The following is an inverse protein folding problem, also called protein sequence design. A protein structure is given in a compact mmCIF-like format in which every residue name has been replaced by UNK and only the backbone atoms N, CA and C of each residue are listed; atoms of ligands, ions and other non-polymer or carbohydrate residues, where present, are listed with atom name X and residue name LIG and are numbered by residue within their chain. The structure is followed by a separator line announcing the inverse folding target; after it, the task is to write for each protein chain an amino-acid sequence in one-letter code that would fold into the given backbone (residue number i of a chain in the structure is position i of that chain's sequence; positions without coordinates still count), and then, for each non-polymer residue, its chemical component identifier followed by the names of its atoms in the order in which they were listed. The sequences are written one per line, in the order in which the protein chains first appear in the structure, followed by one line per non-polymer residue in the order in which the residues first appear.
data_IF_472430078448
#
_entry.id   IF_472430078448
#
_cell.length_a   1.000
_cell.length_b   1.000
_cell.length_c   1.000
_cell.angle_alpha   90.00
_cell.angle_beta   90.00
_cell.angle_gamma   90.00
#
_symmetry.space_group_name_H-M   'P 1'
#
loop_
_entity.id
_entity.type
_entity.pdbx_description
1 polymer ?
#
# COMPACT_ATOMS: atom_id res chain seq x y z
N UNK A 1 -37.65 -21.68 17.61
CA UNK A 1 -36.93 -21.19 18.82
C UNK A 1 -37.08 -20.11 19.22
N UNK A 2 -37.47 -19.50 20.24
CA UNK A 2 -37.39 -18.45 21.52
C UNK A 2 -36.17 -18.06 21.82
N UNK A 3 -35.72 -17.28 21.33
CA UNK A 3 -34.17 -17.36 22.20
C UNK A 3 -34.87 -16.73 23.45
N UNK A 4 -33.99 -17.07 24.82
CA UNK A 4 -34.22 -16.42 26.16
C UNK A 4 -33.79 -15.38 25.97
N UNK A 5 -35.12 -14.48 26.59
CA UNK A 5 -34.86 -13.18 26.85
C UNK A 5 -33.41 -12.94 27.88
N UNK A 6 -33.13 -11.50 28.26
CA UNK A 6 -32.03 -11.18 29.35
C UNK A 6 -33.11 -10.85 30.75
N UNK A 7 -34.22 -10.44 30.56
CA UNK A 7 -34.54 -9.88 31.67
C UNK A 7 -35.45 -11.51 32.14
N UNK A 8 -35.67 -12.33 31.26
CA UNK A 8 -35.84 -13.78 31.71
C UNK A 8 -35.10 -14.65 32.82
N UNK A 9 -33.58 -14.49 32.13
CA UNK A 9 -32.28 -15.15 32.34
C UNK A 9 -31.72 -14.24 33.69
N UNK A 10 -32.37 -13.11 33.80
CA UNK A 10 -32.27 -12.05 35.22
C UNK A 10 -32.74 -12.64 36.46
N UNK A 11 -34.32 -12.45 36.40
CA UNK A 11 -35.09 -13.41 37.04
C UNK A 11 -35.01 -14.35 37.81
N UNK A 12 -34.56 -15.48 36.70
CA UNK A 12 -34.30 -16.93 36.91
C UNK A 12 -33.07 -16.84 37.54
N UNK A 13 -32.02 -16.40 37.57
CA UNK A 13 -31.20 -16.37 38.63
C UNK A 13 -30.67 -15.64 39.37
N UNK A 14 -31.97 -14.66 39.62
CA UNK A 14 -31.93 -14.10 41.05
C UNK A 14 -32.74 -14.51 42.02
N UNK A 15 -33.45 -15.87 41.57
CA UNK A 15 -34.49 -16.62 41.91
C UNK A 15 -33.41 -17.46 42.58
N UNK A 16 -32.81 -18.77 41.59
CA UNK A 16 -31.64 -18.60 42.16
C UNK A 16 -30.87 -18.59 43.25
N UNK A 17 -30.05 -17.24 43.12
CA UNK A 17 -29.37 -16.64 44.11
C UNK A 17 -29.85 -16.12 45.57
N UNK A 18 -31.31 -16.21 45.65
CA UNK A 18 -32.14 -16.24 46.62
C UNK A 18 -32.04 -17.57 47.72
N UNK A 19 -32.31 -18.50 46.88
CA UNK A 19 -32.23 -20.12 47.44
C UNK A 19 -30.74 -20.67 47.59
N UNK A 20 -29.83 -19.96 46.68
CA UNK A 20 -28.74 -20.34 46.94
C UNK A 20 -27.77 -19.58 48.42
N UNK A 21 -28.11 -18.67 48.43
CA UNK A 21 -27.92 -18.20 49.47
C UNK A 21 -28.85 -18.09 50.85
N UNK A 22 -29.95 -18.81 50.95
CA UNK A 22 -31.08 -18.98 52.09
C UNK A 22 -30.76 -19.19 53.69
N UNK A 23 -29.63 -19.98 53.59
CA UNK A 23 -28.86 -20.74 54.46
C UNK A 23 -27.61 -19.70 54.78
N UNK A 24 -26.91 -19.18 54.17
CA UNK A 24 -26.23 -18.46 54.80
C UNK A 24 -26.06 -17.71 56.14
N UNK A 25 -25.04 -17.68 56.96
CA UNK A 25 -25.43 -16.89 57.88
C UNK A 25 -25.72 -15.43 58.29
N UNK A 26 -26.82 -14.86 58.74
CA UNK A 26 -27.59 -13.68 58.32
C UNK A 26 -28.07 -12.64 59.47
N UNK A 27 -27.87 -11.35 59.63
CA UNK A 27 -28.59 -10.77 60.60
C UNK A 27 -30.21 -9.75 59.68
N UNK A 28 -31.35 -9.96 59.73
CA UNK A 28 -31.73 -9.21 58.69
C UNK A 28 -32.50 -9.50 57.79
N UNK A 29 -33.12 -8.47 56.84
CA UNK A 29 -33.93 -8.92 55.76
C UNK A 29 -32.72 -9.28 54.37
N UNK A 30 -33.25 -10.22 53.42
CA UNK A 30 -32.56 -9.97 52.19
C UNK A 30 -33.31 -8.98 50.82
N UNK A 31 -32.60 -7.97 51.09
CA UNK A 31 -32.51 -6.95 49.76
C UNK A 31 -32.55 -7.99 48.25
N UNK A 32 -33.25 -7.79 47.39
CA UNK A 32 -32.78 -8.22 46.07
C UNK A 32 -33.57 -6.67 45.05
N UNK A 33 -32.31 -6.55 43.78
CA UNK A 33 -32.79 -5.51 43.30
C UNK A 33 -32.56 -5.90 41.85
N UNK A 34 -32.82 -5.23 40.77
CA UNK A 34 -32.33 -5.42 39.10
C UNK A 34 -31.90 -4.20 38.94
N UNK A 35 -31.79 -3.92 38.61
CA UNK A 35 -30.95 -2.50 37.16
C UNK A 35 -30.22 -2.24 38.41
N UNK A 36 -29.25 -1.95 39.44
CA UNK A 36 -28.59 -1.26 40.26
C UNK A 36 -27.49 -0.01 39.63
N UNK A 37 -27.49 1.21 39.91
CA UNK A 37 -26.69 1.73 39.07
C UNK A 37 -25.25 2.32 40.48
N UNK A 38 -24.36 2.05 40.24
CA UNK A 38 -23.27 2.89 40.80
C UNK A 38 -22.53 4.33 40.29
N UNK A 39 -21.89 4.35 41.16
CA UNK A 39 -21.24 5.71 41.00
C UNK A 39 -20.36 5.18 39.90
N UNK A 40 -20.19 6.13 38.67
CA UNK A 40 -19.58 5.93 37.51
C UNK A 40 -19.88 5.16 36.62
N UNK A 41 -21.31 5.17 36.78
CA UNK A 41 -22.14 4.63 35.21
C UNK A 41 -22.27 2.96 35.62
N UNK A 42 -21.49 2.38 36.39
CA UNK A 42 -21.54 0.70 36.28
C UNK A 42 -22.60 0.64 36.56
N UNK A 43 -23.63 -0.55 35.98
CA UNK A 43 -25.04 -0.85 36.17
C UNK A 43 -24.65 -2.66 36.53
N UNK A 44 -25.51 -2.77 37.53
CA UNK A 44 -25.08 -4.19 38.27
C UNK A 44 -26.79 -4.96 37.54
N UNK A 45 -26.98 -6.06 37.05
CA UNK A 45 -28.18 -6.78 36.21
C UNK A 45 -29.00 -6.67 37.34
N UNK A 46 -28.27 -7.86 38.24
CA UNK A 46 -28.38 -8.22 39.75
C UNK A 46 -28.37 -7.66 41.21
N UNK A 47 -28.77 -7.58 42.27
CA UNK A 47 -27.99 -7.21 42.87
C UNK A 47 -28.60 -7.94 44.40
N UNK A 48 -28.13 -8.01 45.22
CA UNK A 48 -28.29 -9.47 46.31
C UNK A 48 -27.36 -8.90 47.62
N UNK A 49 -28.06 -8.46 48.41
CA UNK A 49 -27.87 -8.21 49.90
C UNK A 49 -28.48 -8.41 50.97
N UNK A 50 -27.63 -8.87 51.94
CA UNK A 50 -27.78 -9.10 53.76
C UNK A 50 -27.10 -8.71 54.74
N UNK A 51 -27.46 -8.29 55.85
CA UNK A 51 -25.94 -8.35 57.18
C UNK A 51 -25.71 -9.59 57.18
N UNK A 52 -24.52 -9.55 57.76
CA UNK A 52 -24.08 -10.72 57.51
C UNK A 52 -24.11 -10.63 59.73
N UNK A 53 -23.52 -12.03 60.17
CA UNK A 53 -23.55 -11.71 62.17
C UNK A 53 -22.75 -10.65 62.08
N UNK A 54 -21.87 -10.01 61.89
CA UNK A 54 -20.61 -9.07 62.22
C UNK A 54 -21.10 -7.66 61.82
N UNK A 55 -22.49 -7.52 61.80
CA UNK A 55 -22.96 -6.35 60.82
C UNK A 55 -22.46 -5.92 59.39
N UNK A 56 -21.34 -6.45 59.32
CA UNK A 56 -21.06 -5.90 57.71
C UNK A 56 -21.95 -5.99 56.44
N UNK A 57 -22.07 -5.83 55.50
CA UNK A 57 -23.38 -6.14 54.68
C UNK A 57 -22.71 -6.99 53.19
N UNK A 58 -23.05 -8.09 53.16
CA UNK A 58 -22.92 -9.35 52.53
C UNK A 58 -23.80 -8.43 50.71
N UNK A 59 -22.48 -8.84 49.69
CA UNK A 59 -23.04 -8.00 48.65
C UNK A 59 -22.64 -9.01 47.82
N UNK A 60 -23.79 -9.45 46.79
CA UNK A 60 -23.77 -10.59 45.41
C UNK A 60 -24.28 -9.73 44.40
N UNK A 61 -23.45 -10.13 43.40
CA UNK A 61 -23.83 -9.29 41.83
C UNK A 61 -23.97 -9.86 40.81
N UNK A 62 -24.83 -10.04 39.99
CA UNK A 62 -25.09 -10.77 39.18
C UNK A 62 -24.97 -10.04 37.52
N UNK A 63 -24.37 -10.25 36.41
CA UNK A 63 -24.57 -9.86 35.21
C UNK A 63 -25.42 -11.39 33.85
N UNK A 64 -26.36 -11.02 33.14
CA UNK A 64 -27.19 -11.35 32.61
C UNK A 64 -27.31 -11.08 31.33
N UNK A 65 -27.09 -12.60 30.77
CA UNK A 65 -26.00 -12.50 29.10
C UNK A 65 -27.09 -13.04 28.15
N UNK A 66 -27.71 -12.50 26.89
CA UNK A 66 -28.89 -13.02 26.54
C UNK A 66 -28.26 -13.47 24.77
N UNK A 67 -29.23 -14.11 23.31
CA UNK A 67 -28.68 -14.54 22.67
C UNK A 67 -28.60 -13.33 21.81
N UNK A 68 -28.78 -12.14 22.33
CA UNK A 68 -28.61 -10.60 21.10
C UNK A 68 -27.70 -10.10 22.16
N UNK A 69 -27.30 -10.43 23.09
CA UNK A 69 -26.40 -9.58 24.27
C UNK A 69 -24.66 -10.55 24.23
N UNK A 70 -24.85 -11.80 23.55
CA UNK A 70 -23.69 -12.80 23.28
C UNK A 70 -22.52 -12.26 23.31
N UNK A 71 -21.92 -10.97 22.28
CA UNK A 71 -20.65 -10.04 22.20
C UNK A 71 -20.09 -10.06 23.56
N UNK A 72 -20.90 -9.90 24.10
CA UNK A 72 -20.27 -9.09 25.73
C UNK A 72 -19.90 -10.22 26.49
N UNK A 73 -20.11 -11.81 26.50
CA UNK A 73 -20.02 -12.53 27.10
C UNK A 73 -18.28 -13.62 26.17
N UNK A 74 -17.98 -13.48 24.89
CA UNK A 74 -17.17 -13.69 24.19
C UNK A 74 -16.34 -12.80 23.74
N UNK A 75 -15.28 -13.69 23.74
CA UNK A 75 -13.64 -12.59 23.79
C UNK A 75 -13.45 -11.95 22.62
N UNK A 76 -12.94 -10.77 22.65
CA UNK A 76 -13.05 -9.93 21.37
C UNK A 76 -11.78 -9.77 21.68
N UNK A 77 -10.72 -9.24 20.79
CA UNK A 77 -9.22 -8.77 20.35
C UNK A 77 -8.89 -6.79 21.37
N UNK A 78 -8.21 -7.05 21.75
CA UNK A 78 -7.78 -5.40 22.39
C UNK A 78 -6.48 -4.75 21.53
N UNK A 79 -7.30 -4.52 20.37
CA UNK A 79 -6.97 -4.71 18.58
C UNK A 79 -5.98 -3.31 19.24
N UNK A 80 -5.93 -2.33 19.91
CA UNK A 80 -5.18 -0.99 20.10
C UNK A 80 -4.08 -1.36 20.77
N UNK A 81 -3.71 -2.07 21.66
CA UNK A 81 -2.83 -2.26 22.93
C UNK A 81 -1.99 -3.45 21.67
N UNK A 82 -2.45 -4.40 21.23
CA UNK A 82 -2.04 -5.39 20.51
C UNK A 82 -1.25 -4.40 19.27
N UNK A 83 -1.85 -3.29 18.60
CA UNK A 83 -1.29 -2.75 17.66
C UNK A 83 0.16 -1.73 18.23
N UNK A 84 0.27 -1.33 19.30
CA UNK A 84 1.11 -0.42 20.18
C UNK A 84 2.04 -1.81 20.18
N UNK A 85 2.00 -2.87 20.82
CA UNK A 85 3.14 -4.23 21.09
C UNK A 85 3.64 -4.25 20.07
N UNK A 86 2.87 -4.15 19.04
CA UNK A 86 3.49 -4.82 17.50
C UNK A 86 4.38 -4.26 16.92
N UNK A 87 4.00 -2.89 17.09
CA UNK A 87 4.96 -1.51 16.42
C UNK A 87 6.14 -1.70 17.39
N UNK A 88 5.62 -1.95 18.44
CA UNK A 88 7.30 -1.53 19.37
C UNK A 88 7.99 -2.71 19.54
N UNK A 89 7.57 -3.81 18.76
CA UNK A 89 8.87 -4.87 18.63
C UNK A 89 9.76 -5.48 17.62
N UNK A 90 8.34 -4.70 16.55
CA UNK A 90 8.58 -4.15 15.10
C UNK A 90 10.17 -3.56 14.92
N UNK A 91 10.15 -2.27 15.73
CA UNK A 91 10.72 -1.30 15.28
C UNK A 91 11.68 -1.47 16.21
N UNK A 92 11.73 -2.00 16.90
CA UNK A 92 12.83 -3.04 18.65
C UNK A 92 13.60 -3.51 17.31
N UNK A 93 13.13 -4.62 16.13
CA UNK A 93 13.77 -5.96 15.62
C UNK A 93 14.16 -4.28 14.26
N UNK A 94 14.28 -3.55 14.09
CA UNK A 94 14.27 -2.80 13.12
C UNK A 94 15.76 -2.26 13.25
N UNK A 95 15.52 -1.79 14.73
CA UNK A 95 16.55 -0.94 15.35
C UNK A 95 18.24 -1.62 15.13
N UNK A 96 17.93 -3.10 16.12
CA UNK A 96 18.72 -4.13 16.04
C UNK A 96 19.67 -4.58 15.02
N UNK A 97 18.84 -4.77 13.29
CA UNK A 97 19.17 -4.89 12.12
C UNK A 97 20.12 -3.68 11.56
N UNK A 98 19.25 -2.65 11.97
CA UNK A 98 20.14 -1.19 11.83
C UNK A 98 21.46 -1.20 12.24
N UNK A 99 21.64 -1.45 13.44
CA UNK A 99 22.51 -1.63 14.15
C UNK A 99 23.50 -2.80 13.87
N UNK A 100 23.22 -3.90 13.59
CA UNK A 100 24.26 -4.96 12.96
C UNK A 100 24.50 -4.77 11.97
N UNK A 101 23.99 -3.96 10.58
CA UNK A 101 24.01 -3.77 9.47
C UNK A 101 25.29 -2.43 9.34
N UNK A 102 24.95 -1.63 10.06
CA UNK A 102 26.18 -0.63 10.63
C UNK A 102 27.71 -1.07 11.37
N UNK A 103 27.69 -2.14 11.97
CA UNK A 103 29.07 -2.77 12.44
C UNK A 103 29.53 -3.82 11.15
N UNK A 104 28.47 -4.49 10.29
CA UNK A 104 28.93 -4.86 8.93
C UNK A 104 29.33 -3.98 7.77
N UNK A 105 29.76 -2.54 8.13
CA UNK A 105 29.56 -1.72 7.34
C UNK A 105 28.77 -1.70 6.09
N UNK A 106 27.62 -2.33 6.14
CA UNK A 106 26.43 -2.25 5.00
C UNK A 106 25.73 -1.09 5.08
N UNK A 107 25.81 0.10 4.46
CA UNK A 107 25.24 1.15 4.32
C UNK A 107 23.88 1.22 3.42
N UNK A 108 23.39 1.12 3.69
CA UNK A 108 22.17 0.89 2.53
C UNK A 108 21.36 2.04 1.93
N UNK A 109 21.28 3.20 2.68
CA UNK A 109 20.89 4.92 2.16
C UNK A 109 22.13 5.03 1.10
N UNK A 110 23.34 4.51 1.79
CA UNK A 110 24.67 5.04 0.65
C UNK A 110 24.51 4.21 -0.45
N UNK A 111 24.52 3.27 -0.48
CA UNK A 111 24.74 2.61 -2.11
C UNK A 111 23.24 1.91 -2.92
N UNK A 112 22.43 2.40 -2.40
CA UNK A 112 20.82 1.92 -3.02
C UNK A 112 20.31 3.12 -3.21
N UNK A 113 20.57 4.52 -2.39
CA UNK A 113 19.66 5.72 -2.31
C UNK A 113 18.86 5.72 -1.11
N UNK A 114 18.45 6.59 -0.90
CA UNK A 114 17.33 7.05 0.22
C UNK A 114 16.51 6.65 -0.05
N UNK A 115 15.58 6.92 -1.30
CA UNK A 115 14.04 5.91 -1.26
C UNK A 115 14.49 4.42 -1.68
N UNK A 116 15.33 4.16 -2.40
CA UNK A 116 14.91 2.14 -2.05
C UNK A 116 15.36 1.84 -0.38
N UNK A 117 16.56 2.73 0.24
CA UNK A 117 16.27 2.58 1.58
C UNK A 117 15.16 2.67 2.59
N UNK A 118 14.46 3.64 2.27
CA UNK A 118 13.21 3.88 2.81
C UNK A 118 12.21 2.99 2.67
N UNK A 119 11.81 2.40 1.06
CA UNK A 119 10.77 1.18 0.74
C UNK A 119 11.28 0.14 1.56
N UNK A 120 12.76 -0.53 1.68
CA UNK A 120 13.28 -1.47 2.17
C UNK A 120 12.87 -1.12 3.70
N UNK A 121 12.84 -0.08 4.26
CA UNK A 121 12.92 -0.15 5.95
C UNK A 121 11.24 0.04 6.15
N UNK A 122 10.41 0.58 5.20
CA UNK A 122 8.79 0.36 5.71
C UNK A 122 8.42 -1.00 5.21
N UNK A 123 8.99 -1.88 4.66
CA UNK A 123 8.78 -3.49 4.31
C UNK A 123 9.13 -4.19 5.29
N UNK A 124 10.02 -4.12 5.90
CA UNK A 124 10.73 -5.26 6.48
C UNK A 124 10.18 -4.61 8.41
N UNK A 125 9.81 -3.38 8.20
CA UNK A 125 8.64 -3.07 9.51
C UNK A 125 7.75 -3.99 9.16
N UNK A 126 6.81 -3.30 8.21
CA UNK A 126 5.63 -3.84 8.09
C UNK A 126 5.65 -5.44 8.20
N UNK A 127 6.44 -6.26 7.44
CA UNK A 127 6.58 -7.82 7.22
C UNK A 127 6.93 -8.49 9.39
N UNK A 128 7.37 -7.54 10.03
CA UNK A 128 7.75 -8.01 11.49
C UNK A 128 6.13 -7.73 11.76
N UNK A 129 5.76 -6.36 11.63
CA UNK A 129 4.71 -5.58 12.01
C UNK A 129 3.37 -6.97 11.47
N UNK A 130 3.36 -7.39 10.49
CA UNK A 130 2.11 -8.52 10.60
C UNK A 130 2.71 -10.11 11.37
N UNK A 131 3.76 -10.22 11.28
CA UNK A 131 4.66 -11.91 11.88
C UNK A 131 4.06 -11.13 13.40
N UNK A 132 4.19 -10.26 14.04
CA UNK A 132 3.74 -10.16 15.49
C UNK A 132 2.43 -10.14 15.75
N UNK A 133 2.08 -9.06 14.92
CA UNK A 133 0.01 -9.19 14.99
C UNK A 133 -0.37 -10.36 14.79
N UNK A 134 0.20 -11.54 13.54
CA UNK A 134 -0.41 -12.89 13.98
C UNK A 134 -0.28 -13.84 15.16
N UNK A 135 1.43 -13.55 15.77
CA UNK A 135 1.31 -14.44 16.93
C UNK A 135 1.45 -14.21 17.87
N UNK A 136 0.83 -12.32 18.31
CA UNK A 136 0.63 -12.13 19.94
C UNK A 136 -1.04 -11.78 19.94
N UNK A 137 -1.54 -11.78 18.26
CA UNK A 137 -3.18 -12.33 18.56
C UNK A 137 -3.98 -13.39 19.14
N UNK A 138 -3.02 -14.28 19.21
CA UNK A 138 -3.15 -16.23 19.62
C UNK A 138 -2.90 -16.27 20.91
N UNK A 139 -2.40 -14.88 21.68
CA UNK A 139 -2.22 -14.92 23.25
C UNK A 139 -3.19 -14.06 24.28
N UNK A 140 -3.29 -14.57 25.25
CA UNK A 140 -4.46 -14.43 26.13
C UNK A 140 -4.07 -12.90 26.52
N UNK A 141 -3.29 -12.91 26.37
CA UNK A 141 -2.98 -11.16 27.28
C UNK A 141 -3.61 -10.10 26.41
N UNK A 142 -4.05 -10.07 25.14
CA UNK A 142 -4.76 -9.21 24.42
C UNK A 142 -6.04 -9.61 23.91
N UNK A 143 -6.83 -10.73 24.77
CA UNK A 143 -8.17 -11.11 24.65
C UNK A 143 -8.98 -10.78 25.86
N UNK A 144 -10.05 -10.40 25.63
CA UNK A 144 -10.81 -10.08 26.58
C UNK A 144 -12.47 -9.96 26.76
N UNK A 145 -12.84 -10.21 27.69
CA UNK A 145 -14.59 -10.50 27.87
C UNK A 145 -15.17 -9.57 28.17
N UNK A 146 -16.06 -8.67 27.75
CA UNK A 146 -16.77 -7.43 28.22
C UNK A 146 -17.23 -7.76 29.84
N UNK A 147 -18.05 -8.56 30.05
CA UNK A 147 -18.71 -9.17 31.23
C UNK A 147 -17.74 -8.82 32.30
N UNK A 148 -16.68 -9.59 32.32
CA UNK A 148 -15.20 -10.17 33.08
C UNK A 148 -14.74 -8.79 33.52
N UNK A 149 -14.29 -8.01 32.62
CA UNK A 149 -13.90 -6.09 33.11
C UNK A 149 -14.74 -5.32 33.50
N UNK A 150 -16.13 -5.62 33.72
CA UNK A 150 -16.75 -5.04 34.26
C UNK A 150 -17.21 -5.50 35.90
N UNK A 151 -16.60 -6.49 36.28
CA UNK A 151 -16.71 -7.03 37.37
C UNK A 151 -15.41 -6.80 38.17
N UNK A 152 -13.92 -6.95 37.37
CA UNK A 152 -13.17 -6.11 37.66
C UNK A 152 -12.89 -4.74 37.80
N UNK A 153 -14.15 -3.77 37.95
CA UNK A 153 -13.98 -2.22 38.32
C UNK A 153 -14.50 -2.23 39.84
N UNK A 154 -15.38 -3.10 40.18
CA UNK A 154 -15.79 -3.12 41.13
C UNK A 154 -16.07 -4.30 41.92
N UNK A 155 -16.27 -3.58 43.73
CA UNK A 155 -15.60 -5.03 44.45
C UNK A 155 -17.36 -5.19 44.76
N UNK A 156 -17.76 -7.29 45.43
CA UNK A 156 -18.44 -7.21 45.71
C UNK A 156 -18.02 -8.76 46.46
N UNK A 157 -18.97 -9.20 47.16
CA UNK A 157 -18.23 -10.34 47.64
C UNK A 157 -18.57 -11.90 47.26
N UNK A 158 -19.61 -11.85 46.49
CA UNK A 158 -19.29 -12.70 45.36
C UNK A 158 -19.71 -12.23 43.98
N UNK A 159 -19.73 -12.81 42.80
CA UNK A 159 -20.09 -11.80 41.57
C UNK A 159 -20.28 -13.05 40.40
N UNK A 160 -21.17 -13.48 39.52
CA UNK A 160 -22.17 -14.24 39.39
C UNK A 160 -22.21 -13.83 37.80
N UNK A 161 -21.84 -14.64 36.58
CA UNK A 161 -22.20 -14.26 35.44
C UNK A 161 -23.64 -15.36 35.30
N UNK A 162 -24.89 -15.15 34.92
CA UNK A 162 -25.33 -16.05 34.22
C UNK A 162 -25.73 -15.48 32.71
N UNK A 163 -25.61 -16.52 31.95
CA UNK A 163 -26.21 -16.82 30.02
C UNK A 163 -26.86 -17.53 29.98
N UNK A 164 -27.46 -17.53 29.16
CA UNK A 164 -28.79 -18.01 28.16
C UNK A 164 -28.00 -18.91 27.61
N UNK A 165 -28.65 -20.82 28.04
CA UNK A 165 -28.41 -21.87 26.92
C UNK A 165 -28.25 -21.73 25.64
N UNK A 166 -28.69 -21.41 24.99
CA UNK A 166 -28.73 -20.28 23.60
C UNK A 166 -27.38 -19.53 23.20
N UNK A 167 -26.91 -18.87 23.90
CA UNK A 167 -25.62 -17.83 24.01
C UNK A 167 -24.40 -18.62 22.84
N UNK A 168 -24.24 -20.08 23.21
CA UNK A 168 -23.18 -20.64 23.06
C UNK A 168 -23.84 -22.38 22.17
N UNK A 169 -23.19 -22.62 21.26
CA UNK A 169 -23.96 -23.23 20.33
C UNK A 169 -23.43 -24.90 21.25
N UNK A 170 -22.53 -24.76 21.84
CA UNK A 170 -21.70 -26.01 22.74
C UNK A 170 -20.98 -25.66 23.72
N UNK A 171 -20.93 -26.34 24.71
CA UNK A 171 -19.72 -26.32 25.73
C UNK A 171 -18.73 -26.44 25.74
N UNK A 172 -18.55 -27.36 24.15
CA UNK A 172 -17.23 -27.10 23.99
C UNK A 172 -16.82 -26.56 22.79
N UNK A 173 -17.47 -25.38 22.76
CA UNK A 173 -17.02 -24.04 21.87
C UNK A 173 -15.75 -23.29 22.74
N UNK A 174 -15.23 -22.69 22.07
CA UNK A 174 -13.98 -22.32 22.08
C UNK A 174 -14.10 -20.95 23.60
N UNK A 175 -15.25 -20.29 22.66
CA UNK A 175 -15.63 -19.11 23.34
C UNK A 175 -15.99 -19.52 25.15
N UNK A 176 -16.63 -20.40 24.88
CA UNK A 176 -17.34 -20.65 26.37
C UNK A 176 -16.66 -21.31 27.19
N UNK A 177 -15.53 -22.16 27.03
CA UNK A 177 -14.43 -22.48 27.39
C UNK A 177 -13.07 -21.08 28.05
N UNK A 178 -13.58 -20.12 27.35
CA UNK A 178 -12.31 -19.26 27.37
C UNK A 178 -13.21 -18.45 28.61
N UNK A 179 -14.45 -18.46 28.28
CA UNK A 179 -15.03 -17.59 29.73
C UNK A 179 -14.81 -18.72 30.68
N UNK A 180 -15.54 -19.77 30.89
CA UNK A 180 -14.96 -20.92 32.17
C UNK A 180 -13.67 -20.82 32.64
N UNK A 181 -12.83 -20.22 31.55
CA UNK A 181 -11.44 -20.10 32.62
C UNK A 181 -11.30 -19.42 32.69
N UNK A 182 -11.42 -18.20 32.54
CA UNK A 182 -11.51 -16.46 33.37
C UNK A 182 -12.60 -16.53 34.25
N UNK A 183 -13.66 -17.19 34.51
CA UNK A 183 -14.34 -17.16 35.80
C UNK A 183 -13.59 -17.88 37.04
N UNK A 184 -13.60 -19.17 36.25
CA UNK A 184 -12.45 -19.92 37.34
C UNK A 184 -11.09 -18.90 37.43
N UNK A 185 -10.27 -18.57 36.67
CA UNK A 185 -8.97 -17.32 37.47
C UNK A 185 -9.49 -16.50 38.13
N UNK A 186 -10.46 -16.00 38.03
CA UNK A 186 -11.05 -14.41 38.34
C UNK A 186 -11.53 -14.86 39.54
N UNK A 187 -11.96 -16.43 39.68
CA UNK A 187 -13.49 -16.14 40.77
C UNK A 187 -14.73 -16.00 40.67
N UNK A 188 -14.94 -15.92 39.72
CA UNK A 188 -16.35 -15.22 39.49
C UNK A 188 -17.29 -16.68 39.10
N UNK A 189 -18.58 -16.76 39.75
CA UNK A 189 -19.35 -18.08 39.60
C UNK A 189 -20.30 -17.93 38.00
N UNK A 190 -20.47 -19.25 37.62
CA UNK A 190 -20.98 -19.30 36.22
C UNK A 190 -22.59 -20.14 36.37
N UNK A 191 -23.27 -19.46 35.79
CA UNK A 191 -24.39 -20.15 35.85
C UNK A 191 -25.11 -19.87 34.38
N UNK A 192 -26.02 -21.02 33.55
CA UNK A 192 -26.52 -21.14 32.98
C UNK A 192 -27.77 -21.80 32.86
N UNK A 193 -28.96 -20.55 32.13
CA UNK A 193 -30.14 -20.90 32.45
C UNK A 193 -30.72 -21.68 31.07
N UNK A 194 -31.40 -22.53 31.20
CA UNK A 194 -32.40 -23.13 30.30
C UNK A 194 -33.25 -22.90 29.23
N UNK A 195 -33.68 -23.35 28.44
CA UNK A 195 -35.39 -22.76 27.78
C UNK A 195 -36.25 -22.70 28.94
N UNK A 196 -36.44 -23.75 29.75
CA UNK A 196 -37.43 -23.50 30.97
C UNK A 196 -36.72 -22.97 32.44
N UNK A 197 -36.08 -22.31 31.51
CA UNK A 197 -35.65 -21.15 32.96
C UNK A 197 -35.01 -21.46 34.27
N UNK A 198 -34.69 -22.56 34.28
CA UNK A 198 -34.00 -23.67 35.28
C UNK A 198 -32.78 -22.88 35.26
N UNK A 199 -32.05 -22.15 35.97
CA UNK A 199 -30.13 -21.69 36.78
C UNK A 199 -29.50 -23.12 36.96
N UNK A 200 -28.58 -23.64 35.82
CA UNK A 200 -27.69 -24.56 36.46
C UNK A 200 -26.53 -24.41 36.55
N UNK A 201 -26.13 -24.56 37.93
CA UNK A 201 -24.22 -23.81 38.05
C UNK A 201 -23.68 -24.73 37.76
N UNK A 202 -22.53 -24.37 37.17
CA UNK A 202 -21.42 -24.70 36.44
C UNK A 202 -19.99 -24.32 36.87
N UNK A 203 -20.14 -23.27 37.77
CA UNK A 203 -18.82 -22.81 38.49
C UNK A 203 -19.79 -21.84 40.03
N UNK A 204 -18.98 -22.53 40.95
CA UNK A 204 -19.24 -21.28 42.32
C UNK A 204 -18.16 -20.54 42.72
N UNK A 205 -18.81 -19.16 42.63
CA UNK A 205 -17.54 -17.88 42.88
C UNK A 205 -16.95 -18.10 44.39
N UNK A 206 -15.60 -17.94 44.32
CA UNK A 206 -14.34 -18.20 45.31
C UNK A 206 -14.99 -17.15 46.12
N UNK A 207 -14.48 -17.66 47.47
CA UNK A 207 -14.71 -17.41 48.60
C UNK A 207 -14.01 -16.20 49.19
N UNK A 208 -12.69 -16.15 48.71
CA UNK A 208 -11.49 -15.49 48.97
C UNK A 208 -11.26 -14.56 47.77
N UNK A 209 -11.07 -13.12 48.16
CA UNK A 209 -10.54 -12.43 47.30
C UNK A 209 -9.05 -13.08 46.73
N UNK A 210 -9.03 -13.24 45.08
CA UNK A 210 -8.18 -13.20 44.78
C UNK A 210 -7.00 -12.23 44.15
N UNK A 211 -7.73 -10.78 44.20
CA UNK A 211 -7.69 -9.98 44.18
C UNK A 211 -6.78 -8.59 45.29
N UNK A 212 -5.55 -8.89 45.38
CA UNK A 212 -4.67 -8.04 46.18
C UNK A 212 -5.12 -6.82 46.23
N UNK A 213 -5.71 -6.37 46.16
CA UNK A 213 -5.94 -4.56 46.16
C UNK A 213 -6.73 -4.10 45.08
N UNK A 214 -7.02 -2.86 45.11
CA UNK A 214 -7.42 -1.62 44.09
C UNK A 214 -8.96 -1.88 43.56
N UNK A 215 -9.69 -2.61 44.24
CA UNK A 215 -11.59 -2.34 43.55
C UNK A 215 -11.89 -1.01 44.32
N UNK A 216 -13.02 -0.66 43.26
CA UNK A 216 -13.63 0.65 43.99
C UNK A 216 -14.83 -0.51 45.01
N UNK A 217 -15.29 0.25 46.46
CA UNK A 217 -16.38 0.23 46.85
C UNK A 217 -17.06 0.89 46.39
N UNK A 218 -18.05 0.32 45.81
CA UNK A 218 -19.17 1.03 45.12
C UNK A 218 -20.46 0.89 45.56
N UNK A 219 -20.99 2.27 46.24
CA UNK A 219 -22.40 2.33 46.67
C UNK A 219 -23.31 2.09 45.45
N UNK A 220 -24.27 0.87 45.25
CA UNK A 220 -25.30 0.75 44.41
C UNK A 220 -26.51 1.21 44.93
N UNK A 221 -27.58 2.22 44.05
CA UNK A 221 -28.29 3.23 44.38
C UNK A 221 -29.51 2.05 43.38
N UNK A 222 -30.95 2.55 43.62
CA UNK A 222 -32.05 1.66 42.47
C UNK A 222 -32.56 2.76 41.41
N UNK A 223 -32.96 2.42 40.51
CA UNK A 223 -33.45 4.01 40.10
C UNK A 223 -34.71 4.57 40.14
N UNK A 224 -35.43 3.75 41.28
CA UNK A 224 -36.63 4.89 42.03
C UNK A 224 -35.98 5.40 42.46
N UNK A 225 -34.77 5.02 43.27
CA UNK A 225 -33.84 5.90 44.19
C UNK A 225 -33.24 6.84 44.24
N UNK A 226 -32.40 6.73 42.74
CA UNK A 226 -31.78 7.77 41.75
C UNK A 226 -33.21 9.02 41.43
N UNK A 227 -34.26 8.67 40.97
CA UNK A 227 -34.91 9.27 40.60
C UNK A 227 -35.62 10.18 41.60
N UNK A 228 -35.61 9.47 42.81
CA UNK A 228 -36.20 10.12 43.92
C UNK A 228 -35.27 11.41 44.52
N UNK A 229 -33.88 11.16 44.72
CA UNK A 229 -32.51 11.76 44.70
C UNK A 229 -32.73 13.08 44.05
N UNK A 230 -32.59 12.73 42.89
CA UNK A 230 -32.81 13.59 41.45
C UNK A 230 -34.08 14.27 41.54
N UNK A 231 -34.61 14.24 42.28
CA UNK A 231 -36.09 14.80 42.21
C UNK A 231 -35.85 15.80 43.44
N UNK A 232 -35.39 15.30 44.24
CA UNK A 232 -35.11 16.21 46.10
C UNK A 232 -34.14 16.74 45.61
N UNK A 233 -33.22 17.39 44.98
CA UNK A 233 -32.24 17.91 44.41
C UNK A 233 -32.60 19.10 43.77
N UNK A 234 -31.97 20.43 44.76
CA UNK A 234 -32.07 21.87 44.67
C UNK A 234 -32.18 21.84 42.93
N UNK A 235 -31.48 20.92 42.22
CA UNK A 235 -30.83 21.32 40.70
C UNK A 235 -32.20 20.88 39.78
N UNK A 236 -33.49 20.32 40.34
CA UNK A 236 -34.96 20.05 39.38
C UNK A 236 -35.97 21.31 39.62
N UNK A 237 -35.71 22.71 40.58
CA UNK A 237 -36.39 23.59 40.11
C UNK A 237 -35.72 24.95 39.73
N UNK A 238 -34.17 24.66 38.54
CA UNK A 238 -33.54 25.47 38.06
C UNK A 238 -34.23 25.07 37.06
N UNK A 239 -34.06 23.60 36.71
CA UNK A 239 -33.93 23.09 34.95
C UNK A 239 -35.62 22.93 35.26
N UNK A 240 -36.91 23.22 35.98
CA UNK A 240 -38.55 23.31 35.54
C UNK A 240 -38.64 24.34 34.94
N UNK A 241 -37.70 25.43 35.07
CA UNK A 241 -37.54 27.15 34.78
C UNK A 241 -37.50 27.11 33.45
N UNK A 242 -36.69 26.27 32.98
CA UNK A 242 -36.43 25.85 31.59
C UNK A 242 -36.58 25.35 30.28
N UNK A 243 -37.64 24.34 30.93
CA UNK A 243 -37.86 23.21 29.94
C UNK A 243 -39.52 23.48 29.18
N UNK A 244 -39.62 24.61 28.66
CA UNK A 244 -40.43 24.12 27.36
C UNK A 244 -40.45 23.09 26.16
N UNK A 245 -40.89 22.80 25.55
CA UNK A 245 -41.25 21.17 24.92
C UNK A 245 -40.15 21.11 23.59
N UNK A 246 -38.84 21.10 23.99
CA UNK A 246 -37.87 20.76 22.99
C UNK A 246 -37.09 19.41 23.45
N UNK A 247 -37.40 19.27 24.55
CA UNK A 247 -36.53 18.39 25.71
C UNK A 247 -36.60 16.35 25.48
N UNK A 248 -37.19 16.20 24.23
CA UNK A 248 -37.34 14.67 24.39
C UNK A 248 -35.94 14.62 23.25
N UNK A 249 -35.18 15.30 22.72
CA UNK A 249 -34.03 15.11 21.71
C UNK A 249 -32.92 15.81 22.75
N UNK A 250 -33.02 16.87 23.97
CA UNK A 250 -32.11 16.74 24.80
C UNK A 250 -31.98 15.77 25.88
N UNK A 251 -33.32 14.70 26.16
CA UNK A 251 -33.08 13.97 26.61
C UNK A 251 -31.84 12.72 26.59
N UNK A 252 -31.74 12.46 25.31
CA UNK A 252 -30.47 11.73 24.47
C UNK A 252 -29.36 12.18 25.17
N UNK A 253 -28.90 13.78 25.56
CA UNK A 253 -27.89 13.91 25.56
C UNK A 253 -27.62 14.52 27.19
N UNK A 254 -28.78 14.41 27.94
CA UNK A 254 -28.62 14.34 29.26
C UNK A 254 -28.62 13.31 30.36
N UNK A 255 -28.91 12.13 29.48
CA UNK A 255 -28.67 10.59 30.30
C UNK A 255 -27.43 10.14 29.63
N UNK A 256 -26.68 10.53 30.40
CA UNK A 256 -24.87 10.01 30.15
C UNK A 256 -25.18 7.78 29.89
N UNK A 257 -25.89 7.56 28.75
CA UNK A 257 -25.67 6.58 28.38
C UNK A 257 -23.83 6.58 27.75
N UNK A 258 -22.95 7.40 28.15
CA UNK A 258 -21.47 7.01 28.08
C UNK A 258 -21.14 5.84 29.06
N UNK A 259 -20.92 4.51 28.60
CA UNK A 259 -20.71 3.48 29.14
C UNK A 259 -19.29 3.92 29.35
N UNK A 260 -18.70 4.86 30.54
CA UNK A 260 -17.35 5.04 31.32
C UNK A 260 -16.80 3.71 31.38
N UNK A 261 -16.94 2.89 30.77
CA UNK A 261 -15.88 1.61 30.69
C UNK A 261 -14.15 2.33 30.79
N UNK A 262 -13.83 2.14 31.65
CA UNK A 262 -12.11 3.12 31.63
C UNK A 262 -11.56 2.13 30.61
N UNK A 263 -11.97 1.70 29.30
CA UNK A 263 -11.29 0.58 29.07
C UNK A 263 -10.77 0.69 27.60
N UNK A 264 -10.37 2.17 27.67
CA UNK A 264 -9.12 2.80 26.46
C UNK A 264 -8.32 3.86 27.20
N UNK A 265 -7.18 3.03 27.96
CA UNK A 265 -6.00 3.24 28.79
C UNK A 265 -5.37 3.97 27.13
N UNK A 266 -5.85 5.20 26.61
CA UNK A 266 -5.40 6.11 25.30
C UNK A 266 -3.96 6.25 25.61
N UNK A 267 -3.10 5.71 26.24
CA UNK A 267 -1.71 5.97 26.44
C UNK A 267 -0.94 4.76 26.57
N UNK A 268 -0.33 4.38 25.99
CA UNK A 268 0.83 3.31 26.23
C UNK A 268 2.27 3.78 26.70
N UNK A 269 2.58 4.48 27.54
CA UNK A 269 3.65 5.20 27.89
C UNK A 269 5.15 4.50 27.45
N UNK A 270 5.08 2.97 28.18
CA UNK A 270 6.06 2.11 28.07
C UNK A 270 6.11 1.66 26.29
N UNK A 271 5.04 1.74 25.51
CA UNK A 271 5.71 1.14 24.20
C UNK A 271 6.05 2.71 23.43
N UNK A 272 5.54 3.87 23.73
CA UNK A 272 5.70 5.16 22.98
C UNK A 272 7.12 5.19 23.74
N UNK A 273 7.74 4.85 24.97
CA UNK A 273 9.04 5.13 25.35
C UNK A 273 10.20 4.23 24.34
N UNK A 274 9.60 2.80 24.08
CA UNK A 274 10.75 2.02 23.55
C UNK A 274 10.64 2.85 21.97
N UNK A 275 9.02 3.01 21.28
CA UNK A 275 9.14 3.34 19.79
C UNK A 275 10.28 4.52 19.72
N UNK A 276 10.03 5.48 20.71
CA UNK A 276 11.14 6.86 20.83
C UNK A 276 12.54 6.20 20.90
N UNK A 277 13.02 5.87 21.83
CA UNK A 277 14.08 5.45 21.75
C UNK A 277 14.67 4.62 20.68
N UNK A 278 13.78 3.62 19.86
CA UNK A 278 14.05 2.89 19.07
C UNK A 278 14.87 3.76 17.69
N UNK A 279 13.28 4.92 17.90
CA UNK A 279 13.59 5.96 16.70
C UNK A 279 14.54 6.88 16.67
N UNK A 280 15.20 7.20 18.13
CA UNK A 280 16.02 7.97 18.36
C UNK A 280 17.64 7.32 17.62
N UNK A 281 17.58 6.06 18.22
CA UNK A 281 18.66 4.91 18.02
C UNK A 281 19.12 5.17 16.65
N UNK A 282 18.13 4.85 15.77
CA UNK A 282 18.38 4.84 14.50
C UNK A 282 18.18 5.98 13.75
N UNK A 283 17.84 7.18 14.23
CA UNK A 283 17.86 8.39 13.58
C UNK A 283 20.00 8.86 13.70
N UNK A 284 20.33 8.42 14.81
CA UNK A 284 21.56 8.75 15.17
C UNK A 284 22.66 7.90 14.10
N UNK A 285 22.10 6.69 14.04
CA UNK A 285 22.67 5.54 13.27
C UNK A 285 22.62 6.24 12.03
N UNK A 286 21.61 7.00 11.10
CA UNK A 286 21.45 7.96 10.11
C UNK A 286 22.30 8.62 10.08
N UNK A 287 22.36 9.31 10.85
CA UNK A 287 23.10 10.83 10.12
C UNK A 287 24.35 10.43 10.71
N UNK A 288 25.39 9.17 11.20
CA UNK A 288 26.58 9.06 11.34
C UNK A 288 26.52 8.79 10.00
N UNK A 289 25.48 7.67 9.16
CA UNK A 289 26.04 7.42 7.75
C UNK A 289 26.29 7.83 7.03
N UNK A 290 24.79 9.48 7.13
CA UNK A 290 25.28 10.21 6.18
C UNK A 290 26.26 11.23 6.08
N UNK A 291 26.79 11.21 7.27
CA UNK A 291 27.89 12.36 7.42
C UNK A 291 29.46 11.42 6.76
N UNK A 292 28.93 10.18 6.48
CA UNK A 292 30.11 9.52 5.94
C UNK A 292 29.78 9.17 4.16
N UNK A 293 29.19 10.14 3.53
CA UNK A 293 28.90 10.32 2.18
C UNK A 293 30.38 10.87 2.12
N UNK A 294 30.85 11.00 0.50
CA UNK A 294 32.06 11.42 -0.03
C UNK A 294 31.11 12.61 -0.47
N UNK A 295 31.36 13.65 0.27
CA UNK A 295 31.18 15.19 -0.50
C UNK A 295 32.21 15.20 -1.10
N UNK A 296 32.16 15.27 -1.94
CA UNK A 296 33.47 15.98 -2.76
C UNK A 296 33.16 17.25 -2.79
N UNK A 297 33.52 17.69 -1.86
CA UNK A 297 33.72 19.46 -1.63
C UNK A 297 34.94 19.82 -2.26
N UNK A 298 34.88 19.75 -4.11
CA UNK A 298 35.78 20.57 -4.91
C UNK A 298 35.96 22.04 -4.23
N UNK A 299 37.17 22.21 -3.42
CA UNK A 299 38.01 23.09 -3.37
C UNK A 299 37.92 23.46 -4.69
N UNK A 300 37.27 24.72 -4.76
CA UNK A 300 37.46 25.61 -6.12
C UNK A 300 38.29 26.12 -6.83
N UNK A 301 39.44 26.65 -5.93
CA UNK A 301 40.86 27.01 -6.09
C UNK A 301 41.77 25.37 -6.38
N UNK A 302 41.53 24.41 -5.71
CA UNK A 302 41.93 23.06 -6.35
C UNK A 302 41.64 22.54 -7.21
N UNK A 303 40.70 22.59 -7.90
CA UNK A 303 39.34 22.27 -8.89
C UNK A 303 39.86 23.01 -10.02
N UNK A 304 40.07 24.55 -10.18
CA UNK A 304 40.32 25.04 -11.29
C UNK A 304 41.93 24.89 -11.49
N UNK A 305 42.61 24.88 -10.84
CA UNK A 305 44.42 24.14 -10.67
C UNK A 305 44.12 22.96 -11.62
N UNK A 306 43.78 21.85 -10.75
CA UNK A 306 43.67 20.83 -11.64
C UNK A 306 43.18 20.87 -12.75
N UNK A 307 42.04 21.36 -12.58
CA UNK A 307 41.45 21.75 -14.52
C UNK A 307 42.28 22.87 -15.56
N UNK A 308 42.89 23.33 -14.92
CA UNK A 308 44.03 24.07 -15.94
C UNK A 308 45.29 22.96 -16.16
N UNK A 309 45.76 22.48 -15.13
CA UNK A 309 46.86 21.62 -15.57
C UNK A 309 46.46 20.73 -15.84
N UNK A 310 44.98 19.82 -16.87
CA UNK A 310 44.70 19.09 -17.34
C UNK A 310 44.52 19.26 -18.97
N UNK A 311 43.99 20.53 -18.75
CA UNK A 311 43.50 21.26 -20.43
C UNK A 311 44.93 21.58 -20.65
N UNK A 312 46.17 22.14 -20.19
CA UNK A 312 46.96 22.20 -20.96
C UNK A 312 47.57 21.08 -21.60
N UNK A 313 47.52 19.58 -20.74
CA UNK A 313 48.01 18.52 -21.50
C UNK A 313 47.06 17.25 -22.58
N UNK A 314 45.35 18.24 -22.35
CA UNK A 314 44.34 17.53 -23.24
C UNK A 314 44.77 18.68 -24.47
N UNK A 315 44.82 17.69 -25.75
CA UNK A 315 44.51 18.25 -26.88
C UNK A 315 43.05 18.68 -27.25
N UNK A 316 43.18 19.88 -27.68
CA UNK A 316 42.06 20.75 -27.72
C UNK A 316 41.24 20.18 -28.46
N UNK A 317 39.96 19.81 -28.54
CA UNK A 317 39.12 19.19 -28.66
C UNK A 317 38.82 19.99 -29.67
N UNK A 318 38.60 18.74 -31.13
CA UNK A 318 38.19 19.56 -32.42
C UNK A 318 37.02 20.25 -32.65
N UNK A 319 37.08 21.43 -32.69
CA UNK A 319 36.12 22.48 -32.85
C UNK A 319 35.34 22.04 -34.45
N UNK A 320 35.07 21.17 -34.96
CA UNK A 320 34.90 20.43 -36.16
C UNK A 320 33.83 19.18 -35.55
N UNK A 321 32.60 19.22 -35.83
CA UNK A 321 31.70 18.29 -35.43
C UNK A 321 31.20 17.80 -37.47
N UNK A 322 31.65 16.61 -37.87
CA UNK A 322 31.17 16.52 -38.79
C UNK A 322 29.28 16.04 -39.01
N UNK A 323 29.34 17.05 -39.87
CA UNK A 323 27.20 17.69 -40.21
C UNK A 323 27.43 16.29 -41.34
N UNK A 324 26.60 15.27 -40.88
CA UNK A 324 25.73 14.25 -41.45
C UNK A 324 24.83 14.55 -42.24
N UNK A 325 24.86 15.93 -43.07
CA UNK A 325 23.56 15.91 -44.14
C UNK A 325 24.30 16.61 -45.27
N UNK A 326 23.39 16.90 -46.53
CA UNK A 326 23.61 17.00 -47.65
C UNK A 326 22.80 19.05 -46.85
N UNK A 327 23.94 20.04 -48.03
CA UNK A 327 23.96 20.99 -47.55
C UNK A 327 22.67 21.55 -48.20
N UNK A 328 21.65 22.06 -47.16
CA UNK A 328 19.99 22.10 -47.28
C UNK A 328 20.57 23.85 -46.68
N UNK A 329 20.30 24.44 -47.82
CA UNK A 329 20.79 26.10 -47.47
C UNK A 329 19.21 26.86 -46.31
N UNK A 330 19.23 27.18 -45.26
CA UNK A 330 20.46 28.33 -44.68
C UNK A 330 21.60 27.62 -43.71
N UNK A 331 21.94 26.86 -43.63
CA UNK A 331 23.29 26.94 -42.40
C UNK A 331 24.08 27.42 -42.39
N UNK A 332 24.87 27.76 -42.17
CA UNK A 332 26.08 29.04 -41.81
C UNK A 332 27.24 28.72 -42.27
N UNK A 333 27.74 29.79 -43.24
CA UNK A 333 28.63 29.34 -43.82
C UNK A 333 30.02 28.95 -43.49
N UNK A 334 30.15 29.08 -42.24
CA UNK A 334 31.44 28.47 -41.31
C UNK A 334 31.69 27.10 -41.33
N UNK A 335 30.65 26.56 -41.84
CA UNK A 335 30.97 24.95 -41.51
C UNK A 335 30.85 24.60 -42.95
N UNK A 336 32.17 24.02 -43.34
CA UNK A 336 32.48 23.19 -44.24
C UNK A 336 31.50 21.93 -44.39
N UNK A 337 30.52 21.16 -45.02
CA UNK A 337 29.63 20.10 -45.73
C UNK A 337 31.17 19.55 -46.05
N UNK A 338 31.10 17.71 -45.26
CA UNK A 338 31.94 17.19 -46.16
C UNK A 338 31.72 16.74 -47.90
N UNK A 339 30.67 16.66 -47.92
CA UNK A 339 30.16 16.77 -49.23
C UNK A 339 30.04 18.49 -49.77
N UNK A 340 31.22 18.19 -50.61
CA UNK A 340 31.41 19.16 -51.81
C UNK A 340 30.31 19.53 -52.89
N UNK A 341 29.22 19.59 -52.94
CA UNK A 341 28.38 20.08 -54.01
C UNK A 341 29.07 20.87 -54.67
N UNK A 342 30.03 20.69 -55.70
CA UNK A 342 30.82 21.73 -56.65
C UNK A 342 30.53 20.43 -58.27
N UNK A 343 29.18 20.95 -58.98
CA UNK A 343 29.98 20.29 -60.32
C UNK A 343 31.03 20.15 -60.63
N UNK A 344 32.37 19.72 -60.28
CA UNK A 344 33.58 19.93 -60.45
C UNK A 344 34.20 18.41 -60.00
N UNK A 345 33.60 18.11 -58.87
CA UNK A 345 34.14 16.82 -58.03
C UNK A 345 33.45 15.71 -58.72
N UNK A 346 33.81 15.34 -59.55
CA UNK A 346 33.98 14.10 -60.23
C UNK A 346 35.22 13.37 -60.22
N UNK A 347 35.44 12.47 -59.11
CA UNK A 347 36.53 11.61 -59.51
C UNK A 347 36.21 10.60 -60.27
N UNK A 348 37.13 10.30 -60.92
CA UNK A 348 37.31 9.38 -61.88
C UNK A 348 35.99 7.78 -61.39
N UNK A 349 35.63 7.75 -63.24
CA UNK A 349 34.43 7.03 -62.80
C UNK A 349 34.89 5.39 -62.23
N UNK A 350 33.22 5.20 -61.47
CA UNK A 350 32.88 3.80 -61.98
C UNK A 350 32.20 3.32 -60.46
N UNK A 351 32.91 4.17 -59.39
CA UNK A 351 32.12 3.49 -57.97
C UNK A 351 30.81 4.34 -57.00
N UNK A 352 30.29 5.44 -58.02
CA UNK A 352 29.05 6.52 -57.46
C UNK A 352 27.60 5.74 -57.40
N UNK A 353 26.59 5.89 -56.84
CA UNK A 353 25.23 5.67 -56.41
C UNK A 353 25.07 6.99 -56.83
N UNK A 354 23.64 7.46 -58.27
CA UNK A 354 23.32 8.55 -58.47
C UNK A 354 21.69 8.45 -58.22
N UNK A 355 21.69 9.87 -57.08
CA UNK A 355 20.47 10.02 -56.71
C UNK A 355 19.97 10.80 -57.49
N UNK A 356 18.72 11.79 -58.32
CA UNK A 356 18.00 12.32 -58.98
C UNK A 356 16.68 12.41 -57.40
N UNK A 357 17.06 13.45 -56.43
CA UNK A 357 16.42 13.51 -55.69
C UNK A 357 16.20 15.11 -55.95
N UNK A 358 14.41 15.01 -56.65
CA UNK A 358 14.13 16.23 -57.22
C UNK A 358 14.15 17.04 -58.38
N UNK A 359 12.76 17.97 -58.74
CA UNK A 359 12.92 18.50 -60.01
C UNK A 359 14.19 19.23 -60.56
N UNK A 360 14.33 20.30 -59.14
CA UNK A 360 15.49 20.81 -59.60
C UNK A 360 16.79 20.21 -60.01
N UNK A 361 17.51 20.63 -61.14
CA UNK A 361 18.94 20.07 -61.98
C UNK A 361 19.80 19.54 -61.64
N UNK A 362 20.13 19.38 -60.00
CA UNK A 362 21.44 18.85 -59.13
C UNK A 362 21.02 17.56 -58.98
N UNK A 363 22.10 16.49 -59.79
CA UNK A 363 21.83 15.35 -59.51
C UNK A 363 23.08 15.22 -58.38
N UNK A 364 22.77 13.89 -56.91
CA UNK A 364 23.25 13.98 -55.98
C UNK A 364 24.08 12.47 -56.44
N UNK A 365 25.49 12.64 -55.58
CA UNK A 365 26.30 11.31 -55.84
C UNK A 365 26.66 10.86 -54.32
N UNK A 366 26.44 9.79 -54.80
CA UNK A 366 27.02 9.09 -52.94
C UNK A 366 28.15 7.46 -53.46
N UNK A 367 28.46 7.37 -52.58
CA UNK A 367 29.29 6.10 -52.40
C UNK A 367 28.62 5.11 -51.88
N UNK A 368 28.80 4.24 -52.54
CA UNK A 368 28.63 2.35 -52.05
C UNK A 368 28.54 2.68 -50.63
N UNK A 369 29.44 3.01 -50.16
CA UNK A 369 29.21 2.95 -48.35
C UNK A 369 27.97 3.27 -47.83
N UNK A 370 27.12 4.33 -48.19
CA UNK A 370 25.74 4.89 -47.95
C UNK A 370 24.98 3.50 -47.69
N UNK A 371 24.90 2.64 -48.84
CA UNK A 371 24.12 1.67 -49.16
C UNK A 371 24.00 0.58 -47.82
N UNK A 372 23.09 0.85 -46.80
CA UNK A 372 23.27 -0.40 -45.87
C UNK A 372 21.98 -0.97 -45.62
N UNK A 373 21.52 -2.18 -45.78
CA UNK A 373 20.58 -2.75 -45.76
C UNK A 373 20.64 -3.77 -45.17
N UNK A 374 20.06 -4.82 -43.87
CA UNK A 374 20.36 -5.82 -43.69
C UNK A 374 19.62 -7.11 -44.04
N UNK A 375 18.45 -6.50 -44.93
CA UNK A 375 17.07 -7.99 -45.73
C UNK A 375 17.28 -6.78 -47.21
N UNK A 376 17.14 -8.01 -48.14
CA UNK A 376 16.91 -7.85 -49.75
C UNK A 376 16.01 -6.60 -50.24
N UNK A 377 16.50 -5.62 -51.11
CA UNK A 377 15.90 -4.70 -51.56
C UNK A 377 15.47 -5.35 -52.75
N UNK A 378 13.91 -4.04 -53.18
CA UNK A 378 13.55 -4.74 -54.50
C UNK A 378 13.44 -3.01 -55.37
N UNK A 379 13.65 -3.37 -56.98
CA UNK A 379 13.43 -2.10 -57.65
C UNK A 379 12.78 -2.48 -58.79
N UNK A 380 12.09 -1.58 -59.31
CA UNK A 380 11.60 -1.45 -60.68
C UNK A 380 12.37 -1.05 -61.83
N UNK A 381 13.01 -1.86 -62.30
CA UNK A 381 14.12 -1.60 -62.95
C UNK A 381 13.44 -1.15 -64.72
N UNK A 382 13.71 0.19 -65.59
CA UNK A 382 14.09 0.44 -66.51
C UNK A 382 14.79 0.21 -67.43
N UNK A 383 15.91 0.30 -67.45
CA UNK A 383 17.30 -0.04 -68.30
C UNK A 383 18.33 -0.19 -67.43
N UNK A 384 19.04 -1.15 -68.19
CA UNK A 384 20.95 -1.04 -67.72
C UNK A 384 21.64 -0.78 -68.57
N UNK A 385 22.50 0.40 -67.91
CA UNK A 385 23.60 0.94 -69.00
C UNK A 385 24.68 0.80 -68.47
N UNK A 386 26.14 0.83 -69.55
CA UNK A 386 27.54 0.55 -68.94
C UNK A 386 27.97 1.65 -68.10
N UNK A 387 27.52 3.00 -68.68
CA UNK A 387 28.27 4.33 -68.26
C UNK A 387 27.61 5.08 -67.24
N UNK A 388 27.82 5.89 -66.14
CA UNK A 388 27.30 6.85 -65.46
C UNK A 388 26.41 7.56 -66.37
N UNK A 389 26.98 8.40 -67.30
CA UNK A 389 26.36 8.88 -68.51
C UNK A 389 25.35 8.66 -69.24
N UNK A 390 25.13 7.64 -69.88
CA UNK A 390 24.55 7.16 -70.49
C UNK A 390 23.33 6.60 -68.76
N UNK A 391 23.26 6.40 -68.10
CA UNK A 391 22.19 6.55 -66.60
C UNK A 391 21.50 7.97 -66.46
N UNK A 392 22.88 8.86 -66.13
CA UNK A 392 22.16 10.48 -66.35
C UNK A 392 21.26 10.63 -67.73
N UNK A 393 21.77 10.38 -68.37
CA UNK A 393 21.12 10.76 -69.90
C UNK A 393 19.77 9.86 -70.14
N UNK A 394 19.90 9.11 -69.48
CA UNK A 394 18.15 8.29 -69.14
C UNK A 394 17.52 8.66 -68.37
N UNK A 395 17.72 9.21 -66.84
CA UNK A 395 17.05 9.92 -65.94
C UNK A 395 16.45 10.96 -66.41
N UNK A 396 17.18 11.74 -67.47
CA UNK A 396 16.90 13.19 -68.05
C UNK A 396 15.81 12.72 -69.05
N UNK A 397 16.12 11.63 -69.89
CA UNK A 397 14.97 11.33 -71.19
C UNK A 397 13.70 11.03 -70.30
N UNK A 398 13.72 10.28 -68.70
CA UNK A 398 12.50 9.90 -68.03
C UNK A 398 12.19 11.14 -67.30
N UNK A 399 12.95 12.04 -66.79
CA UNK A 399 12.50 13.44 -66.85
C UNK A 399 11.42 14.13 -67.35
N UNK A 400 11.88 14.37 -68.42
CA UNK A 400 11.53 15.32 -69.93
C UNK A 400 9.94 14.33 -70.03
N UNK A 401 9.48 12.66 -69.29
CA UNK A 401 8.10 12.54 -69.48
C UNK A 401 7.33 12.59 -67.94
N UNK A 402 8.15 13.34 -67.48
CA UNK A 402 7.59 13.54 -65.99
C UNK A 402 7.69 12.16 -65.00
N UNK A 403 8.51 11.62 -65.33
CA UNK A 403 8.83 10.00 -64.51
C UNK A 403 9.98 10.56 -64.02
N UNK A 404 10.28 10.53 -61.99
CA UNK A 404 11.19 10.59 -61.13
C UNK A 404 11.85 9.56 -61.67
N UNK A 405 13.16 9.61 -62.12
CA UNK A 405 13.67 8.34 -61.67
C UNK A 405 15.30 8.14 -61.36
N UNK A 406 15.77 7.27 -60.25
CA UNK A 406 17.34 7.03 -59.91
C UNK A 406 18.23 6.29 -60.63
N UNK A 407 19.55 6.23 -60.49
CA UNK A 407 20.21 5.28 -61.58
C UNK A 407 21.56 4.68 -60.10
N UNK A 408 21.80 3.28 -59.73
CA UNK A 408 22.27 2.58 -58.69
C UNK A 408 23.20 2.01 -59.60
N UNK A 409 24.71 2.29 -59.61
CA UNK A 409 25.65 1.22 -59.43
C UNK A 409 25.65 -0.02 -58.78
N UNK A 410 25.79 -1.37 -60.00
CA UNK A 410 25.14 -2.34 -59.21
C UNK A 410 26.65 -3.04 -58.94
N UNK A 411 27.82 -2.81 -58.84
CA UNK A 411 29.13 -3.09 -58.52
C UNK A 411 28.82 -2.83 -56.94
N UNK A 412 28.10 -1.95 -56.57
CA UNK A 412 27.74 -2.21 -54.71
C UNK A 412 27.46 -3.23 -54.14
N UNK A 413 26.32 -4.41 -55.14
CA UNK A 413 25.94 -5.50 -54.43
C UNK A 413 26.32 -6.44 -55.38
N UNK A 414 27.52 -6.79 -56.09
CA UNK A 414 28.22 -8.06 -56.64
C UNK A 414 29.52 -7.09 -57.84
N UNK A 415 29.68 -8.27 -58.44
CA UNK A 415 30.59 -8.38 -60.02
C UNK A 415 30.16 -7.74 -61.14
N UNK A 416 29.02 -7.09 -61.00
CA UNK A 416 28.22 -6.26 -62.22
C UNK A 416 28.45 -4.91 -62.32
N UNK A 417 29.38 -4.90 -63.40
CA UNK A 417 29.80 -3.27 -63.31
C UNK A 417 29.01 -2.21 -63.77
N UNK A 418 27.56 -2.27 -64.21
CA UNK A 418 26.31 -1.54 -64.86
C UNK A 418 25.60 -0.81 -63.95
N UNK A 419 24.92 0.10 -64.73
CA UNK A 419 24.01 1.09 -63.55
C UNK A 419 23.01 0.58 -64.22
N UNK A 420 21.58 0.44 -63.02
CA UNK A 420 20.34 -0.22 -63.30
C UNK A 420 19.87 1.52 -62.86
N UNK A 421 18.74 1.84 -63.93
CA UNK A 421 18.12 3.03 -63.69
C UNK A 421 16.71 2.55 -63.39
N UNK A 422 15.70 2.76 -62.72
CA UNK A 422 14.59 2.71 -62.21
C UNK A 422 13.84 3.53 -61.60
N UNK A 423 12.51 3.88 -62.04
CA UNK A 423 11.39 4.75 -61.47
C UNK A 423 10.91 4.94 -59.77
N UNK A 424 11.23 5.94 -59.17
CA UNK A 424 10.77 5.99 -57.86
C UNK A 424 11.51 5.19 -56.81
N UNK A 425 11.03 4.48 -55.61
CA UNK A 425 12.17 4.35 -54.65
C UNK A 425 12.75 2.68 -54.18
N UNK A 426 13.58 2.44 -52.95
CA UNK A 426 13.61 1.06 -53.22
C UNK A 426 12.05 0.35 -52.35
N UNK A 427 11.72 -0.92 -52.61
CA UNK A 427 11.18 -1.59 -52.28
C UNK A 427 11.80 -2.69 -50.92
N UNK A 428 11.21 -2.74 -49.73
CA UNK A 428 11.01 -3.94 -48.93
C UNK A 428 10.82 -5.20 -48.98
N UNK A 429 9.38 -5.26 -50.11
CA UNK A 429 9.26 -6.68 -50.28
C UNK A 429 8.87 -6.38 -51.69
N UNK A 430 8.99 -7.80 -52.26
CA UNK A 430 8.27 -8.03 -53.94
C UNK A 430 6.97 -7.40 -54.18
N UNK A 431 6.23 -7.90 -53.58
CA UNK A 431 4.68 -7.53 -53.64
C UNK A 431 4.73 -5.60 -53.98
N UNK A 432 5.22 -5.05 -53.08
CA UNK A 432 5.33 -3.64 -52.67
C UNK A 432 5.65 -3.40 -54.44
N UNK A 433 7.27 -3.72 -54.81
CA UNK A 433 7.47 -3.58 -56.01
C UNK A 433 6.94 -3.85 -57.22
N UNK A 434 6.12 -5.12 -57.22
CA UNK A 434 4.76 -5.49 -58.31
C UNK A 434 4.08 -4.45 -58.58
N UNK A 435 3.18 -3.77 -57.08
CA UNK A 435 2.26 -3.12 -57.43
C UNK A 435 2.87 -1.39 -57.64
N UNK A 436 4.21 -1.27 -57.63
CA UNK A 436 4.88 -0.09 -58.21
C UNK A 436 4.93 0.31 -59.82
N UNK A 437 5.22 -1.34 -60.09
CA UNK A 437 5.42 -1.38 -61.52
C UNK A 437 4.59 -1.60 -62.41
N UNK A 438 3.06 -1.84 -61.76
CA UNK A 438 2.09 -1.95 -62.66
C UNK A 438 1.53 -0.46 -62.39
N UNK A 439 2.01 0.40 -61.63
CA UNK A 439 1.91 2.24 -61.83
C UNK A 439 2.99 2.44 -62.77
N UNK A 440 3.99 2.51 -62.53
CA UNK A 440 4.66 2.67 -63.58
C UNK A 440 4.83 2.13 -64.99
N UNK A 441 4.47 1.23 -65.36
CA UNK A 441 3.58 0.45 -66.85
C UNK A 441 2.55 1.37 -67.30
N UNK A 442 1.26 1.52 -66.33
CA UNK A 442 0.47 2.70 -67.12
C UNK A 442 1.29 4.08 -67.08
N UNK A 443 1.99 4.66 -66.52
CA UNK A 443 2.48 5.98 -66.55
C UNK A 443 3.44 5.75 -68.05
N UNK A 444 4.25 4.52 -68.10
CA UNK A 444 5.23 4.61 -69.49
C UNK A 444 4.25 4.82 -70.71
N UNK A 445 3.14 3.83 -70.55
CA UNK A 445 1.98 3.63 -71.72
C UNK A 445 1.33 5.11 -72.23
N UNK A 446 0.66 5.66 -71.09
CA UNK A 446 0.30 7.30 -71.44
C UNK A 446 1.61 8.21 -72.07
N UNK A 447 2.98 7.97 -72.00
CA UNK A 447 4.06 8.86 -72.86
C UNK A 447 4.37 7.77 -73.77
N UNK A 448 3.86 7.06 -74.47
CA UNK A 448 4.55 6.14 -75.92
C UNK A 448 6.07 5.53 -75.43
N UNK A 449 6.42 5.19 -73.97
CA UNK A 449 7.41 4.91 -73.86
C UNK A 449 7.57 3.40 -73.78
N UNK A 450 7.88 2.61 -74.69
CA UNK A 450 7.34 1.33 -74.56
C UNK A 450 8.55 0.40 -74.36
N UNK A 451 8.94 0.40 -72.93
CA UNK A 451 9.80 -0.51 -71.88
C UNK A 451 9.49 -1.59 -70.91
N UNK A 452 10.08 -2.62 -71.52
CA UNK A 452 9.36 -3.56 -70.11
C UNK A 452 9.72 -3.32 -68.86
N UNK A 453 9.39 -3.11 -68.10
CA UNK A 453 9.83 -2.83 -66.72
C UNK A 453 9.66 -3.96 -65.91
N UNK A 454 10.90 -4.23 -65.33
CA UNK A 454 11.39 -5.72 -64.44
C UNK A 454 11.54 -5.13 -62.94
N UNK A 455 11.24 -6.35 -62.00
CA UNK A 455 12.09 -6.35 -60.61
C UNK A 455 13.20 -6.97 -60.77
N UNK A 456 13.82 -6.07 -59.80
CA UNK A 456 15.14 -6.51 -59.31
C UNK A 456 15.40 -6.58 -58.44
N UNK A 457 16.09 -7.85 -57.32
CA UNK A 457 16.41 -7.98 -56.02
C UNK A 457 17.73 -7.23 -56.02
N UNK A 458 17.79 -6.29 -54.99
CA UNK A 458 19.50 -6.32 -54.38
C UNK A 458 20.05 -6.61 -53.07
N UNK A 459 20.60 -7.18 -53.27
CA UNK A 459 20.88 -7.77 -51.93
C UNK A 459 22.97 -7.80 -51.72
N UNK A 460 23.33 -6.86 -50.40
CA UNK A 460 24.36 -6.88 -50.50
C UNK A 460 25.78 -8.44 -49.89
N UNK A 461 26.04 -8.99 -51.01
CA UNK A 461 27.17 -10.01 -50.75
C UNK A 461 28.58 -9.37 -50.13
N UNK A 462 28.31 -9.32 -48.94
CA UNK A 462 29.37 -9.25 -48.11
C UNK A 462 30.67 -9.71 -48.71
#
# INVERSE_FOLDING_TARGET
MNNLTEHNIKLASLRYLKEYYKFRPRSGETKISTDMRAEGGIVADGYLTFLKEDENPFVATLEATSFSTKNEVRFQLKQEKLAWDCAAIALSFMAILMFISHNLSFYAALQLGLLISMAIFASVVSLFFLLFWFLLSRMRRYRFIYAIEQFKEYEADEQWIAIGEDVFPSYSDRYFLELQRQCIHFGFGLLVVNEALRPRMLITPARQQVFVGRRRLLSFISLGELGKRLSESRYTTWARKYTSPGFSEARRFITPYQSTFSYHRRRYPHQMSIIAICLISMAALFINEWGKRPIRVLDQEAYSTEMEAKAKTNKREAFGFDVDTASVRPFNTNVKPYIVMGPGARQDGNEELILSVDFDDNLTYYDCSRLSFKTAKYIVQDTMVRTADLAVRRIYDLKGLGIKANALWLGCFGKDTRYVVFPGLLHTSHADAEASRIVFEKAYKKVNANNQLRIKSLTINK
#
